data_IF_272369729928
#
_entry.id   IF_272369729928
#
_cell.length_a   1.000
_cell.length_b   1.000
_cell.length_c   1.000
_cell.angle_alpha   90.00
_cell.angle_beta   90.00
_cell.angle_gamma   90.00
#
_symmetry.space_group_name_H-M   'P 1'
#
loop_
_entity.id
_entity.type
_entity.pdbx_description
1 polymer ?
#
# COMPACT_ATOMS: atom_id res chain seq x y z
N UNK A 1 19.55 -13.14 13.87
CA UNK A 1 20.12 -12.24 14.49
C UNK A 1 21.51 -12.40 13.85
N UNK A 2 21.87 -10.82 13.00
CA UNK A 2 22.99 -10.61 12.31
C UNK A 2 22.61 -9.49 11.32
N UNK A 3 22.07 -7.90 11.48
CA UNK A 3 22.12 -6.94 10.83
C UNK A 3 21.93 -5.68 11.20
N UNK A 4 22.62 -5.22 12.30
CA UNK A 4 22.70 -3.84 12.81
C UNK A 4 23.96 -3.45 13.05
N UNK A 5 24.79 -4.08 13.18
CA UNK A 5 26.17 -3.67 13.64
C UNK A 5 27.13 -3.01 12.53
N UNK A 6 26.56 -3.27 10.94
CA UNK A 6 27.45 -2.53 10.05
C UNK A 6 27.63 -1.20 9.84
N UNK A 7 26.12 -0.76 10.31
CA UNK A 7 26.09 1.30 10.21
C UNK A 7 27.50 1.85 10.94
N UNK A 8 28.20 1.22 11.67
CA UNK A 8 29.11 2.24 12.64
C UNK A 8 30.71 2.02 12.13
N UNK A 9 30.73 1.19 11.39
CA UNK A 9 32.14 1.04 11.25
C UNK A 9 32.77 1.27 9.66
N UNK A 10 31.26 1.83 9.18
CA UNK A 10 30.99 1.97 7.74
C UNK A 10 31.38 3.59 7.81
N UNK A 11 31.43 4.54 8.31
CA UNK A 11 31.40 5.96 8.74
C UNK A 11 32.31 6.55 8.93
N UNK A 12 33.57 6.00 9.87
CA UNK A 12 35.18 6.13 9.42
C UNK A 12 35.77 5.59 8.46
N UNK A 13 35.18 4.49 7.93
CA UNK A 13 35.90 3.76 6.68
C UNK A 13 35.77 4.58 5.73
N UNK A 14 34.29 5.49 5.53
CA UNK A 14 34.15 6.51 4.47
C UNK A 14 34.87 7.75 4.51
N UNK A 15 35.17 8.19 5.99
CA UNK A 15 36.25 9.34 6.09
C UNK A 15 37.66 8.78 5.52
N UNK A 16 38.12 7.96 5.77
CA UNK A 16 39.50 7.37 5.33
C UNK A 16 39.84 7.42 3.97
N UNK A 17 38.07 7.33 3.01
CA UNK A 17 37.92 7.31 1.33
C UNK A 17 38.14 8.74 0.86
N UNK A 18 37.78 10.08 1.66
CA UNK A 18 37.32 10.71 1.51
C UNK A 18 39.26 11.40 1.79
N UNK A 19 39.50 11.30 2.44
CA UNK A 19 41.10 11.44 2.11
C UNK A 19 42.00 10.59 1.21
N UNK A 20 41.48 9.73 0.93
CA UNK A 20 42.37 9.14 -0.66
C UNK A 20 41.74 9.45 -1.68
N UNK A 21 40.64 10.01 -1.84
CA UNK A 21 40.07 11.40 -2.78
C UNK A 21 40.70 12.30 -3.17
N UNK A 22 40.79 13.16 -2.10
CA UNK A 22 41.63 14.45 -2.19
C UNK A 22 42.96 14.38 -2.23
N UNK A 23 43.46 13.07 -2.07
CA UNK A 23 44.88 12.86 -2.11
C UNK A 23 45.62 12.37 -3.21
N UNK A 24 44.99 11.47 -3.62
CA UNK A 24 44.83 10.69 -4.81
C UNK A 24 44.38 11.26 -6.12
N UNK A 25 42.95 12.11 -6.30
CA UNK A 25 42.03 12.25 -7.15
C UNK A 25 41.27 11.05 -7.40
N UNK A 26 40.90 10.03 -6.66
CA UNK A 26 39.85 9.00 -7.01
C UNK A 26 38.94 9.86 -7.29
N UNK A 27 38.11 9.29 -8.80
CA UNK A 27 36.79 9.36 -8.83
C UNK A 27 36.12 8.32 -7.90
N UNK A 28 34.44 8.92 -7.74
CA UNK A 28 33.67 8.37 -7.18
C UNK A 28 32.88 6.83 -7.61
N UNK A 29 33.74 6.68 -9.00
CA UNK A 29 33.04 5.55 -9.59
C UNK A 29 34.78 4.33 -8.51
N UNK A 30 35.56 4.80 -8.80
CA UNK A 30 36.92 3.88 -8.25
C UNK A 30 36.32 3.85 -6.64
N UNK A 31 35.53 4.79 -5.68
CA UNK A 31 35.52 4.41 -4.09
C UNK A 31 34.36 3.59 -4.63
N UNK A 32 33.38 3.77 -5.01
CA UNK A 32 32.13 2.91 -5.22
C UNK A 32 32.47 1.49 -5.49
N UNK A 33 33.54 1.03 -6.47
CA UNK A 33 34.24 -0.62 -6.62
C UNK A 33 35.09 -0.86 -5.54
N UNK A 34 36.02 -0.29 -5.06
CA UNK A 34 36.92 -0.68 -3.45
C UNK A 34 35.86 -0.72 -2.75
N UNK A 35 34.83 0.20 -2.62
CA UNK A 35 33.72 -0.02 -1.25
C UNK A 35 32.68 -1.08 -1.53
N UNK A 36 32.73 -1.84 -2.77
CA UNK A 36 31.64 -2.45 -3.02
C UNK A 36 29.85 -1.94 -2.81
N UNK A 37 30.23 -0.16 -2.71
CA UNK A 37 28.77 0.39 -2.56
C UNK A 37 28.41 1.00 -3.94
N UNK A 38 27.02 1.42 -3.84
CA UNK A 38 26.55 2.17 -5.27
C UNK A 38 26.81 3.67 -5.40
N UNK A 39 27.54 4.52 -5.99
CA UNK A 39 27.77 5.50 -6.92
C UNK A 39 26.89 6.34 -5.88
N UNK A 40 25.72 6.39 -5.97
CA UNK A 40 24.54 7.14 -5.62
C UNK A 40 24.83 7.26 -3.96
N UNK A 41 24.98 6.01 -3.19
CA UNK A 41 25.01 5.82 -2.06
C UNK A 41 26.61 6.73 -1.66
N UNK A 42 27.48 7.04 -2.07
CA UNK A 42 28.40 7.47 -1.58
C UNK A 42 28.22 9.11 -2.14
N UNK A 43 28.03 9.46 -3.27
CA UNK A 43 27.42 10.69 -3.42
C UNK A 43 26.72 11.26 -2.72
N UNK A 44 25.52 10.37 -1.79
CA UNK A 44 24.65 11.21 -0.87
C UNK A 44 25.72 11.07 0.60
N UNK A 45 26.21 10.48 0.84
CA UNK A 45 27.35 10.35 2.46
C UNK A 45 28.59 11.77 1.80
N UNK A 46 28.58 12.23 0.84
CA UNK A 46 29.76 13.59 0.27
C UNK A 46 29.02 14.73 0.72
N UNK A 47 27.30 14.17 0.05
CA UNK A 47 26.55 15.42 -0.20
C UNK A 47 26.27 16.09 1.97
N UNK A 48 25.87 14.90 2.77
CA UNK A 48 25.63 14.99 3.96
C UNK A 48 26.43 15.75 4.73
N UNK A 49 28.12 15.40 4.21
CA UNK A 49 29.21 15.62 4.79
C UNK A 49 29.64 17.07 4.42
N UNK A 50 29.63 17.58 3.11
CA UNK A 50 29.45 19.03 2.73
C UNK A 50 28.57 20.02 3.59
N UNK A 51 27.53 19.28 3.57
CA UNK A 51 26.19 20.26 4.27
C UNK A 51 26.25 20.08 5.71
N UNK A 52 26.99 19.32 6.34
CA UNK A 52 27.82 19.52 7.67
C UNK A 52 28.39 20.35 8.00
N UNK A 53 29.83 20.33 7.21
CA UNK A 53 30.78 21.24 7.31
C UNK A 53 30.27 22.68 6.93
N UNK A 54 29.07 23.17 6.10
CA UNK A 54 29.35 24.27 5.85
C UNK A 54 28.24 24.64 7.17
N UNK A 55 27.58 24.22 7.32
CA UNK A 55 26.97 24.34 9.08
C UNK A 55 27.34 24.66 10.14
N UNK A 56 28.85 23.68 10.05
CA UNK A 56 29.64 24.36 10.79
C UNK A 56 30.28 25.53 10.75
N UNK A 57 31.20 25.55 9.40
CA UNK A 57 31.55 26.87 8.88
C UNK A 57 30.94 28.25 9.47
N UNK A 58 29.48 28.32 9.22
CA UNK A 58 28.36 28.92 9.91
C UNK A 58 28.40 29.62 10.91
N UNK A 59 28.31 28.36 11.87
CA UNK A 59 28.23 28.81 13.62
C UNK A 59 29.12 29.11 13.95
N UNK A 60 30.84 28.45 13.30
CA UNK A 60 31.91 29.26 13.69
C UNK A 60 31.98 30.55 13.44
N UNK A 61 31.46 31.16 12.26
CA UNK A 61 31.16 32.70 11.79
C UNK A 61 30.39 33.36 13.00
N UNK A 62 29.43 32.78 13.34
CA UNK A 62 28.21 33.56 14.03
C UNK A 62 28.65 33.45 15.49
N UNK A 63 29.63 32.30 16.04
CA UNK A 63 31.00 32.35 17.10
C UNK A 63 31.55 33.57 17.27
N UNK A 64 32.22 34.00 16.36
CA UNK A 64 32.93 35.12 16.13
C UNK A 64 34.84 34.64 16.31
N UNK A 65 34.89 33.17 16.06
CA UNK A 65 35.92 32.52 15.91
C UNK A 65 37.23 33.12 15.51
N UNK A 66 38.08 33.40 15.28
CA UNK A 66 39.34 33.73 14.91
C UNK A 66 39.98 32.87 14.43
N UNK A 67 40.37 31.74 14.29
CA UNK A 67 41.00 31.15 13.66
C UNK A 67 40.50 31.29 11.98
N UNK A 68 41.60 31.34 11.37
CA UNK A 68 41.88 31.34 9.72
C UNK A 68 41.42 30.68 9.38
N UNK A 69 40.16 30.71 8.57
CA UNK A 69 40.04 29.67 7.36
C UNK A 69 41.05 29.23 6.25
N UNK A 70 42.42 28.94 6.38
CA UNK A 70 42.76 29.22 5.79
C UNK A 70 43.56 27.38 4.77
N UNK A 71 42.83 27.17 3.66
CA UNK A 71 43.41 26.38 2.81
C UNK A 71 43.42 24.78 2.85
N UNK A 72 43.10 24.36 4.28
CA UNK A 72 43.05 22.82 4.15
C UNK A 72 41.65 22.46 5.70
N UNK A 73 41.10 21.79 5.06
CA UNK A 73 39.90 21.68 6.70
C UNK A 73 40.75 20.76 8.20
N UNK A 74 41.71 19.92 7.27
CA UNK A 74 42.00 18.78 8.31
C UNK A 74 43.13 19.33 9.30
N UNK A 75 43.62 20.35 8.31
CA UNK A 75 44.98 20.62 9.43
C UNK A 75 44.92 21.51 10.44
N UNK A 76 43.82 22.47 10.47
CA UNK A 76 43.34 23.37 11.11
C UNK A 76 42.74 22.65 12.28
N UNK A 77 42.40 21.24 12.42
CA UNK A 77 41.68 20.63 13.59
C UNK A 77 42.21 20.22 14.88
N UNK A 78 43.15 20.86 14.91
CA UNK A 78 44.18 19.84 16.14
C UNK A 78 44.42 21.23 16.77
N UNK A 79 44.22 22.28 16.52
CA UNK A 79 44.58 23.91 17.32
C UNK A 79 43.11 24.20 18.21
N UNK A 80 41.83 24.11 17.61
CA UNK A 80 40.63 25.12 17.81
C UNK A 80 40.53 24.19 18.87
N UNK A 81 40.39 24.80 20.31
CA UNK A 81 39.58 24.84 21.31
C UNK A 81 38.07 24.25 21.28
N UNK A 82 37.46 24.75 19.83
CA UNK A 82 36.09 24.46 20.31
C UNK A 82 35.71 22.98 19.38
N UNK A 83 36.76 22.44 19.19
CA UNK A 83 36.52 21.14 18.50
C UNK A 83 37.09 19.64 19.89
N UNK A 84 37.73 20.08 21.03
CA UNK A 84 37.83 19.21 22.32
C UNK A 84 36.87 18.88 22.65
N UNK A 85 35.77 19.64 22.85
CA UNK A 85 34.61 19.60 23.68
C UNK A 85 33.20 19.19 22.40
N UNK A 86 33.53 18.96 20.98
CA UNK A 86 32.71 18.81 20.24
C UNK A 86 32.98 17.10 20.18
N UNK A 87 34.13 16.80 20.40
CA UNK A 87 34.18 15.31 19.94
C UNK A 87 33.31 14.46 21.20
N UNK A 88 33.08 14.70 22.24
CA UNK A 88 32.18 14.13 23.18
C UNK A 88 30.76 15.03 23.17
N UNK A 89 30.17 15.82 22.95
CA UNK A 89 28.79 16.59 22.85
C UNK A 89 27.88 15.98 21.60
N UNK A 90 28.81 15.81 20.13
CA UNK A 90 28.86 15.52 19.09
C UNK A 90 28.74 13.78 18.83
N UNK A 91 29.06 13.42 19.44
CA UNK A 91 28.95 11.64 19.05
C UNK A 91 27.63 11.00 19.73
N UNK A 92 26.54 11.96 20.71
CA UNK A 92 25.28 12.39 21.77
C UNK A 92 24.76 13.53 21.03
N UNK A 93 24.23 12.97 19.29
CA UNK A 93 23.16 13.62 18.66
C UNK A 93 22.09 14.01 19.37
N UNK A 94 21.68 15.09 19.35
CA UNK A 94 20.67 15.60 20.36
C UNK A 94 19.28 14.95 20.41
N UNK A 95 19.04 14.06 21.56
CA UNK A 95 18.37 12.97 21.62
C UNK A 95 16.92 13.55 21.22
N UNK A 96 16.80 13.78 20.47
CA UNK A 96 15.24 14.81 20.09
C UNK A 96 13.72 13.67 20.57
N UNK A 97 14.11 12.49 21.02
CA UNK A 97 12.73 12.04 21.90
C UNK A 97 13.20 11.65 22.93
N UNK A 98 13.02 12.34 24.11
CA UNK A 98 13.58 12.79 25.55
C UNK A 98 12.33 12.50 25.98
N UNK A 99 11.91 12.07 27.34
CA UNK A 99 10.86 11.88 27.59
C UNK A 99 9.70 11.96 27.46
N UNK A 100 9.64 10.31 26.75
CA UNK A 100 8.64 9.95 25.83
C UNK A 100 7.61 9.00 27.30
N UNK A 101 6.13 10.07 27.08
CA UNK A 101 5.28 9.19 27.61
C UNK A 101 4.67 8.09 26.82
N UNK A 102 4.61 7.02 27.27
CA UNK A 102 3.88 5.62 26.65
C UNK A 102 2.94 4.66 27.79
N UNK A 103 1.81 5.56 27.62
CA UNK A 103 0.56 4.79 28.63
C UNK A 103 0.90 5.02 30.29
N UNK A 104 1.41 6.14 29.67
CA UNK A 104 1.44 6.95 31.57
C UNK A 104 2.38 6.44 32.47
N UNK A 105 3.58 5.95 31.70
CA UNK A 105 4.88 5.75 31.91
C UNK A 105 5.84 6.74 31.09
N UNK A 106 6.78 7.27 31.99
CA UNK A 106 7.79 8.19 31.17
C UNK A 106 8.83 7.83 31.07
N UNK A 107 9.40 7.15 29.88
CA UNK A 107 10.96 6.80 29.96
C UNK A 107 11.65 7.49 28.87
N UNK A 108 13.23 8.01 29.90
CA UNK A 108 14.04 8.93 29.50
C UNK A 108 14.69 9.31 27.78
N UNK A 109 14.71 7.98 27.45
CA UNK A 109 15.24 7.62 25.98
C UNK A 109 14.21 6.27 25.39
N UNK A 110 14.08 6.74 24.03
CA UNK A 110 13.72 5.58 22.77
C UNK A 110 14.05 4.41 23.45
N UNK A 111 15.41 4.08 23.72
CA UNK A 111 15.61 3.02 23.72
C UNK A 111 15.45 2.52 25.17
N UNK A 112 15.26 2.84 25.99
CA UNK A 112 14.83 2.62 27.40
C UNK A 112 13.10 1.70 27.05
N UNK A 113 12.62 2.41 26.24
CA UNK A 113 11.22 2.31 25.84
C UNK A 113 10.96 1.01 25.37
N UNK A 114 12.03 1.13 24.21
CA UNK A 114 11.88 0.17 23.63
C UNK A 114 12.26 -1.55 24.27
N UNK A 115 13.02 -1.20 25.30
CA UNK A 115 13.75 -2.39 26.22
C UNK A 115 12.40 -2.87 26.90
N UNK A 116 11.71 -2.02 27.87
CA UNK A 116 10.62 -2.20 28.32
C UNK A 116 9.36 -2.35 27.82
N UNK A 117 9.24 -2.63 26.60
CA UNK A 117 7.84 -2.97 25.29
C UNK A 117 8.69 -4.49 24.81
N UNK A 118 9.60 -4.57 24.66
CA UNK A 118 9.76 -4.98 23.82
C UNK A 118 10.29 -5.42 22.13
N UNK A 119 9.91 -3.63 21.78
CA UNK A 119 10.30 -3.46 20.90
C UNK A 119 11.21 -2.52 19.82
N UNK A 120 11.67 -2.21 18.60
CA UNK A 120 12.73 -1.70 18.08
C UNK A 120 12.53 -0.17 18.65
N UNK A 121 13.46 0.50 19.08
CA UNK A 121 13.92 1.42 18.93
C UNK A 121 13.29 2.68 17.78
N UNK A 122 13.28 2.04 16.57
CA UNK A 122 12.99 2.88 15.03
C UNK A 122 11.30 2.50 15.76
N UNK A 123 10.81 1.45 15.86
CA UNK A 123 9.20 1.98 15.84
C UNK A 123 8.76 2.96 17.53
N UNK A 124 9.83 2.76 18.23
CA UNK A 124 9.14 3.90 19.15
C UNK A 124 9.37 5.55 17.86
N UNK A 125 10.77 5.21 17.42
CA UNK A 125 10.63 6.99 16.98
C UNK A 125 9.63 7.34 16.13
N UNK A 126 9.31 6.38 15.17
CA UNK A 126 8.04 6.27 14.50
C UNK A 126 6.63 6.47 14.70
N UNK A 127 6.72 5.89 16.08
CA UNK A 127 5.03 6.19 17.16
C UNK A 127 5.13 7.38 17.21
N UNK A 128 6.70 7.79 17.64
CA UNK A 128 6.84 9.29 18.09
C UNK A 128 6.43 10.36 17.40
N UNK A 129 6.97 9.93 16.08
CA UNK A 129 6.79 11.03 14.88
C UNK A 129 5.33 11.09 14.22
N UNK A 130 4.31 9.84 14.54
CA UNK A 130 3.28 10.01 14.53
C UNK A 130 1.94 10.00 15.33
N UNK A 131 2.39 10.72 16.60
CA UNK A 131 1.79 10.61 17.71
C UNK A 131 0.83 9.73 18.00
N UNK A 132 1.45 8.45 17.86
CA UNK A 132 0.88 7.11 18.02
C UNK A 132 1.53 6.61 19.35
N UNK A 133 2.06 6.86 20.24
CA UNK A 133 2.95 6.86 21.27
C UNK A 133 2.25 5.27 22.24
N UNK A 134 1.07 5.73 22.25
CA UNK A 134 0.42 4.45 23.11
C UNK A 134 -0.20 3.52 22.17
N UNK A 135 0.58 3.30 21.60
CA UNK A 135 0.45 1.70 20.34
C UNK A 135 1.33 0.82 20.23
N UNK A 136 2.88 1.70 21.02
CA UNK A 136 4.06 0.54 21.16
C UNK A 136 3.76 -0.60 21.81
N UNK A 137 4.59 -1.35 21.24
CA UNK A 137 4.15 -2.86 21.69
C UNK A 137 2.88 -3.47 21.78
N UNK A 138 1.50 -2.84 21.38
CA UNK A 138 0.60 -3.49 21.53
C UNK A 138 -0.33 -4.76 20.56
N UNK A 139 1.08 -4.77 19.39
CA UNK A 139 0.74 -5.62 18.23
C UNK A 139 -0.40 -4.99 17.31
N UNK A 140 -0.97 -4.18 17.25
CA UNK A 140 -2.05 -3.83 16.35
C UNK A 140 -1.61 -2.14 15.51
N UNK A 141 -1.12 -2.90 13.97
CA UNK A 141 -1.06 -1.76 13.30
C UNK A 141 -2.35 -1.49 12.49
N UNK A 142 -2.45 -0.15 12.06
CA UNK A 142 -3.34 0.10 11.38
C UNK A 142 -4.00 1.37 11.73
N UNK A 143 -4.94 1.97 10.96
CA UNK A 143 -5.84 3.13 11.57
C UNK A 143 -6.20 2.96 13.02
N UNK A 144 -6.76 4.35 13.83
CA UNK A 144 -7.95 3.71 14.95
C UNK A 144 -8.92 2.85 14.61
N UNK A 145 -9.68 1.86 15.36
CA UNK A 145 -10.89 1.57 15.29
C UNK A 145 -11.91 2.59 15.31
N UNK A 146 -12.70 2.54 14.13
CA UNK A 146 -13.56 3.67 14.08
C UNK A 146 -15.25 3.21 14.81
N UNK A 147 -16.03 4.20 15.65
CA UNK A 147 -17.14 3.20 16.06
C UNK A 147 -18.24 3.20 14.76
N UNK A 148 -19.26 2.36 15.03
CA UNK A 148 -20.12 2.46 13.73
C UNK A 148 -21.66 2.35 14.70
N UNK A 149 -22.30 2.76 13.93
CA UNK A 149 -23.75 2.88 14.90
C UNK A 149 -24.78 2.09 13.68
N UNK A 150 -24.97 0.97 13.59
CA UNK A 150 -26.12 0.14 13.07
C UNK A 150 -27.48 0.00 14.21
N UNK A 151 -28.60 0.26 13.70
CA UNK A 151 -30.14 0.01 13.86
C UNK A 151 -30.14 0.80 15.49
N UNK A 152 -29.21 1.48 15.86
CA UNK A 152 -29.55 1.74 16.85
C UNK A 152 -28.50 1.20 17.87
N UNK A 153 -27.98 0.39 17.60
CA UNK A 153 -26.53 0.06 18.46
C UNK A 153 -25.32 0.35 17.87
N UNK A 154 -24.60 0.86 19.14
CA UNK A 154 -23.00 1.35 18.57
C UNK A 154 -22.26 0.52 18.98
N UNK A 155 -21.20 0.07 18.10
CA UNK A 155 -20.15 -1.17 17.92
C UNK A 155 -18.69 -0.19 18.15
N UNK A 156 -17.52 -0.86 18.73
CA UNK A 156 -16.41 0.05 18.46
C UNK A 156 -15.87 -0.21 17.80
N UNK A 157 -16.27 -1.07 16.50
CA UNK A 157 -15.58 -0.89 15.34
C UNK A 157 -16.42 -1.94 14.12
N UNK A 158 -16.05 -1.52 13.08
CA UNK A 158 -16.90 -2.34 11.69
C UNK A 158 -16.73 -3.84 11.83
N UNK A 159 -15.70 -4.10 12.32
CA UNK A 159 -15.54 -5.60 12.62
C UNK A 159 -16.66 -6.72 13.95
N UNK A 160 -16.90 -6.04 14.81
CA UNK A 160 -17.45 -6.26 15.89
C UNK A 160 -19.02 -6.25 15.35
N UNK A 161 -19.56 -5.29 14.72
CA UNK A 161 -20.58 -4.71 14.07
C UNK A 161 -20.62 -6.13 13.08
N UNK A 162 -19.76 -6.55 12.06
CA UNK A 162 -19.71 -7.34 10.79
C UNK A 162 -20.19 -8.80 11.94
N UNK A 163 -19.71 -9.09 12.69
CA UNK A 163 -19.64 -10.61 13.49
C UNK A 163 -20.97 -10.46 14.12
N UNK A 164 -21.39 -9.44 14.79
CA UNK A 164 -22.90 -9.50 14.67
C UNK A 164 -23.84 -9.35 14.45
N UNK A 165 -23.69 -9.20 13.04
CA UNK A 165 -24.79 -9.74 11.93
C UNK A 165 -24.50 -10.88 11.03
N UNK A 166 -23.30 -11.23 11.44
CA UNK A 166 -22.90 -12.45 10.75
C UNK A 166 -22.52 -12.41 9.11
N UNK A 167 -22.30 -10.99 8.80
CA UNK A 167 -21.32 -10.32 7.41
C UNK A 167 -20.12 -10.25 7.67
N UNK A 168 -19.59 -9.88 6.27
CA UNK A 168 -18.17 -9.39 6.17
C UNK A 168 -17.94 -7.68 6.30
N UNK A 169 -16.72 -7.28 7.22
CA UNK A 169 -16.67 -5.74 7.44
C UNK A 169 -16.81 -5.32 6.52
N UNK A 170 -16.40 -5.55 5.12
CA UNK A 170 -16.47 -4.77 3.98
C UNK A 170 -17.95 -4.69 3.05
N UNK A 171 -18.68 -5.43 4.11
CA UNK A 171 -20.61 -5.31 3.95
C UNK A 171 -20.83 -3.85 4.69
N UNK A 172 -20.40 -3.85 5.78
CA UNK A 172 -20.66 -2.71 6.75
C UNK A 172 -20.46 -0.96 6.11
N UNK A 173 -18.99 -1.49 5.87
CA UNK A 173 -18.49 -0.43 5.20
C UNK A 173 -19.35 0.50 3.45
N UNK A 174 -20.15 -0.26 2.84
CA UNK A 174 -20.62 -0.22 2.05
C UNK A 174 -21.72 0.39 2.38
N UNK A 175 -22.46 -0.21 2.90
CA UNK A 175 -23.12 0.16 3.49
C UNK A 175 -23.56 1.63 4.45
N UNK A 176 -22.64 1.77 5.16
CA UNK A 176 -22.29 3.24 5.53
C UNK A 176 -21.63 4.51 4.20
N UNK A 177 -20.86 3.42 3.57
CA UNK A 177 -20.67 4.50 1.92
C UNK A 177 -22.30 4.78 1.22
N UNK A 178 -23.02 4.09 1.08
CA UNK A 178 -24.43 4.14 0.45
C UNK A 178 -25.17 4.61 0.99
N UNK A 179 -25.13 5.73 2.79
CA UNK A 179 -25.40 6.27 3.35
C UNK A 179 -26.59 5.73 4.08
N UNK A 180 -26.53 3.97 4.18
CA UNK A 180 -27.86 3.46 4.40
C UNK A 180 -27.12 2.27 5.48
N UNK A 181 -26.72 2.32 6.42
CA UNK A 181 -25.65 1.89 7.21
C UNK A 181 -26.89 0.34 7.80
N UNK A 182 -28.43 0.77 8.14
CA UNK A 182 -28.94 -0.31 8.48
C UNK A 182 -29.50 -1.63 7.30
N UNK A 183 -28.80 -1.64 6.04
CA UNK A 183 -29.01 -2.39 5.11
C UNK A 183 -28.42 -3.64 5.51
N UNK A 184 -27.14 -3.60 6.35
CA UNK A 184 -26.66 -4.65 6.84
C UNK A 184 -27.77 -5.71 7.44
N UNK A 185 -28.31 -5.51 8.17
CA UNK A 185 -29.07 -5.91 8.39
C UNK A 185 -30.38 -6.18 8.31
N UNK A 186 -30.64 -6.02 6.75
CA UNK A 186 -31.80 -6.32 6.22
C UNK A 186 -31.31 -7.72 5.68
N UNK A 187 -32.52 -8.62 5.18
CA UNK A 187 -32.27 -9.89 4.46
C UNK A 187 -32.58 -9.67 3.28
N UNK A 188 -32.09 -9.02 2.40
CA UNK A 188 -32.39 -8.92 0.90
C UNK A 188 -32.43 -10.22 0.05
N UNK A 189 -33.38 -10.62 -0.35
CA UNK A 189 -33.57 -11.81 -0.94
C UNK A 189 -32.61 -11.83 -2.76
N UNK A 190 -31.89 -12.55 -3.21
CA UNK A 190 -31.10 -12.32 -3.93
C UNK A 190 -31.73 -12.02 -4.83
N UNK A 191 -31.32 -11.39 -6.10
CA UNK A 191 -31.91 -10.88 -7.08
C UNK A 191 -32.10 -11.99 -8.14
N UNK A 192 -34.00 -12.09 -8.05
CA UNK A 192 -33.97 -13.21 -9.38
C UNK A 192 -33.17 -13.27 -10.34
N UNK A 193 -33.05 -14.41 -11.14
CA UNK A 193 -32.22 -14.66 -12.65
C UNK A 193 -32.77 -14.09 -13.44
N UNK A 194 -32.25 -12.23 -13.96
CA UNK A 194 -32.93 -11.96 -15.19
C UNK A 194 -32.32 -12.79 -16.44
N UNK A 195 -33.83 -13.06 -16.85
CA UNK A 195 -33.53 -13.94 -18.34
C UNK A 195 -32.54 -12.82 -19.11
N UNK A 196 -31.81 -13.66 -20.01
CA UNK A 196 -31.04 -12.43 -20.69
C UNK A 196 -31.39 -12.65 -22.31
N UNK A 197 -31.94 -11.84 -22.89
CA UNK A 197 -32.87 -12.21 -24.02
C UNK A 197 -31.36 -12.26 -25.40
N UNK A 198 -31.76 -13.27 -25.75
CA UNK A 198 -30.73 -13.57 -26.89
C UNK A 198 -31.38 -13.66 -28.43
N UNK A 199 -30.57 -12.92 -29.65
CA UNK A 199 -31.04 -12.80 -30.47
C UNK A 199 -30.15 -13.89 -32.48
N UNK A 200 -30.81 -14.64 -32.42
CA UNK A 200 -30.32 -15.85 -33.25
C UNK A 200 -30.72 -15.64 -34.52
N UNK A 201 -30.23 -15.19 -35.57
CA UNK A 201 -29.74 -15.31 -37.08
C UNK A 201 -31.03 -14.26 -36.99
N UNK A 202 -31.60 -12.94 -36.38
CA UNK A 202 -32.47 -12.11 -36.27
C UNK A 202 -33.64 -12.08 -35.86
N UNK A 203 -33.59 -12.95 -35.08
CA UNK A 203 -34.99 -14.01 -34.03
C UNK A 203 -34.59 -13.46 -32.94
N UNK A 204 -35.31 -12.55 -31.91
CA UNK A 204 -35.01 -12.64 -30.71
C UNK A 204 -35.82 -13.30 -29.64
N UNK A 205 -35.16 -13.75 -28.42
CA UNK A 205 -35.62 -14.97 -27.73
C UNK A 205 -35.33 -14.74 -26.35
N UNK A 206 -36.32 -14.77 -25.34
CA UNK A 206 -36.78 -14.47 -24.07
C UNK A 206 -35.22 -15.06 -23.24
N UNK A 207 -34.84 -16.10 -23.44
CA UNK A 207 -33.63 -16.60 -23.58
C UNK A 207 -33.26 -17.95 -24.07
N UNK A 208 -31.76 -18.09 -23.72
CA UNK A 208 -31.49 -19.26 -24.74
C UNK A 208 -32.18 -20.92 -24.36
N UNK A 209 -32.85 -20.52 -23.17
CA UNK A 209 -33.58 -22.07 -22.67
C UNK A 209 -35.40 -22.24 -23.26
N UNK A 210 -35.19 -20.94 -23.98
CA UNK A 210 -36.37 -21.04 -24.22
C UNK A 210 -36.23 -20.69 -25.85
N UNK A 211 -35.20 -20.35 -26.05
CA UNK A 211 -34.63 -20.88 -27.89
C UNK A 211 -34.48 -21.92 -27.80
N UNK A 212 -33.86 -22.81 -26.72
CA UNK A 212 -33.49 -24.38 -27.22
C UNK A 212 -35.28 -24.69 -27.17
N UNK A 213 -36.21 -24.82 -26.81
CA UNK A 213 -37.44 -25.10 -26.98
C UNK A 213 -38.40 -24.75 -27.74
N UNK A 214 -38.25 -23.92 -28.57
CA UNK A 214 -39.01 -23.12 -29.55
C UNK A 214 -38.21 -23.69 -30.53
N UNK A 215 -37.10 -23.85 -30.85
CA UNK A 215 -36.07 -24.40 -31.94
C UNK A 215 -36.41 -26.03 -32.12
N UNK A 216 -37.21 -26.32 -30.96
CA UNK A 216 -37.19 -28.08 -30.79
C UNK A 216 -35.59 -28.70 -30.50
N UNK A 217 -35.24 -27.50 -29.78
CA UNK A 217 -33.83 -28.91 -29.30
C UNK A 217 -34.66 -29.39 -27.85
N UNK A 218 -34.42 -30.88 -27.77
CA UNK A 218 -34.52 -31.60 -26.60
C UNK A 218 -34.11 -30.84 -25.09
N UNK A 219 -33.02 -30.31 -25.55
CA UNK A 219 -32.22 -30.37 -24.05
C UNK A 219 -32.15 -28.34 -24.20
N UNK A 220 -32.90 -27.86 -23.04
CA UNK A 220 -32.34 -26.41 -22.94
C UNK A 220 -31.42 -25.86 -22.86
N UNK A 221 -30.14 -26.22 -22.25
CA UNK A 221 -28.93 -25.58 -22.75
C UNK A 221 -28.28 -26.04 -24.23
N UNK A 222 -28.85 -26.35 -25.55
CA UNK A 222 -28.35 -26.75 -26.28
C UNK A 222 -27.80 -25.46 -26.53
N UNK A 223 -28.52 -24.56 -27.02
CA UNK A 223 -28.19 -22.90 -27.76
C UNK A 223 -27.00 -22.70 -26.75
N UNK A 224 -27.26 -22.45 -25.44
CA UNK A 224 -26.07 -22.06 -24.81
C UNK A 224 -24.82 -22.82 -24.86
N UNK A 225 -24.67 -24.04 -25.07
CA UNK A 225 -23.62 -24.92 -25.28
C UNK A 225 -23.01 -24.79 -26.73
N UNK A 226 -24.18 -24.44 -27.75
CA UNK A 226 -23.45 -24.05 -28.94
C UNK A 226 -22.48 -22.62 -29.68
N UNK A 227 -23.64 -21.80 -28.87
CA UNK A 227 -22.35 -20.50 -28.72
C UNK A 227 -21.41 -20.65 -27.68
N UNK A 228 -20.81 -20.70 -26.70
CA UNK A 228 -20.23 -20.84 -26.29
C UNK A 228 -18.65 -21.79 -26.30
N UNK A 229 -19.23 -23.39 -27.48
CA UNK A 229 -18.21 -23.86 -27.80
C UNK A 229 -17.59 -23.51 -29.30
N UNK A 230 -18.47 -22.28 -29.77
CA UNK A 230 -18.63 -22.40 -31.74
C UNK A 230 -18.42 -23.42 -32.18
N UNK A 231 -19.13 -24.52 -31.64
CA UNK A 231 -18.74 -25.33 -32.60
C UNK A 231 -19.80 -25.20 -34.15
N UNK A 232 -19.45 -25.44 -35.21
CA UNK A 232 -19.92 -24.88 -36.17
C UNK A 232 -20.80 -25.76 -37.49
N UNK A 233 -20.79 -27.10 -36.69
CA UNK A 233 -22.12 -28.34 -37.02
C UNK A 233 -23.33 -27.72 -35.84
N UNK A 234 -22.83 -27.46 -34.77
CA UNK A 234 -24.11 -26.69 -34.43
C UNK A 234 -24.57 -25.47 -34.22
N UNK A 235 -23.79 -24.74 -34.96
CA UNK A 235 -24.43 -23.69 -35.58
C UNK A 235 -25.35 -23.32 -36.85
N UNK A 236 -24.58 -24.64 -37.45
CA UNK A 236 -25.73 -24.75 -39.06
C UNK A 236 -27.21 -25.38 -38.21
N UNK A 237 -26.88 -26.09 -37.50
CA UNK A 237 -28.36 -26.50 -37.12
C UNK A 237 -28.93 -25.97 -36.49
N UNK A 238 -29.09 -24.93 -35.58
CA UNK A 238 -29.32 -23.75 -35.30
C UNK A 238 -30.38 -23.06 -36.20
N UNK A 239 -29.22 -22.60 -36.94
CA UNK A 239 -29.38 -21.98 -38.67
C UNK A 239 -30.63 -22.47 -39.07
N UNK A 240 -30.96 -23.60 -39.50
CA UNK A 240 -31.55 -24.39 -39.96
C UNK A 240 -33.03 -24.50 -39.31
N UNK A 241 -32.25 -24.00 -37.83
CA UNK A 241 -33.98 -24.89 -37.05
C UNK A 241 -34.49 -22.93 -36.59
N UNK A 242 -33.79 -21.99 -36.96
CA UNK A 242 -34.39 -20.84 -37.11
C UNK A 242 -35.28 -20.41 -38.48
N UNK A 243 -34.46 -20.81 -39.04
CA UNK A 243 -35.00 -20.85 -40.91
C UNK A 243 -36.91 -21.39 -40.55
N UNK A 244 -36.43 -22.80 -40.15
CA UNK A 244 -37.77 -23.15 -40.42
C UNK A 244 -38.88 -22.43 -39.67
N UNK A 245 -38.47 -21.85 -37.75
CA UNK A 245 -39.61 -21.60 -37.44
C UNK A 245 -39.89 -20.07 -37.93
N UNK A 246 -39.09 -19.64 -38.35
CA UNK A 246 -39.70 -17.90 -39.01
C UNK A 246 -40.70 -18.38 -40.20
N UNK A 247 -40.29 -19.45 -41.06
CA UNK A 247 -41.27 -19.82 -42.20
C UNK A 247 -42.82 -20.31 -41.66
N UNK A 248 -42.71 -21.28 -40.22
CA UNK A 248 -43.89 -21.22 -40.06
C UNK A 248 -44.58 -20.67 -39.18
N UNK A 249 -44.09 -19.66 -38.53
CA UNK A 249 -44.52 -18.26 -38.24
C UNK A 249 -44.98 -17.45 -39.28
N UNK A 250 -44.42 -17.19 -40.70
CA UNK A 250 -45.05 -16.24 -41.44
C UNK A 250 -46.32 -17.20 -42.21
N UNK A 251 -46.10 -18.84 -42.40
CA UNK A 251 -47.37 -19.45 -42.90
C UNK A 251 -48.87 -19.25 -41.51
N UNK A 252 -48.46 -19.31 -39.90
CA UNK A 252 -49.23 -19.48 -39.59
C UNK A 252 -50.24 -17.62 -39.21
N UNK A 253 -49.04 -16.94 -39.58
CA UNK A 253 -49.63 -15.65 -39.54
C UNK A 253 -50.54 -15.09 -40.81
N UNK A 254 -49.93 -15.64 -41.84
CA UNK A 254 -51.32 -15.97 -43.03
C UNK A 254 -52.06 -16.36 -42.92
N UNK A 255 -52.30 -17.50 -42.26
CA UNK A 255 -53.74 -18.04 -41.62
C UNK A 255 -54.52 -17.10 -41.08
N UNK A 256 -54.06 -17.04 -39.98
CA UNK A 256 -54.68 -15.76 -38.80
C UNK A 256 -55.09 -14.64 -39.55
N UNK A 257 -54.45 -13.94 -40.78
CA UNK A 257 -54.78 -12.79 -41.40
C UNK A 257 -56.38 -12.98 -42.23
N UNK A 258 -56.34 -14.48 -42.71
CA UNK A 258 -57.33 -15.17 -43.61
C UNK A 258 -58.39 -15.28 -42.96
N UNK A 259 -58.73 -15.63 -41.35
CA UNK A 259 -59.49 -15.97 -40.36
C UNK A 259 -60.08 -14.97 -40.27
N UNK A 260 -59.78 -13.33 -40.34
CA UNK A 260 -60.14 -12.28 -39.84
C UNK A 260 -60.85 -11.50 -41.10
#
# INVERSE_FOLDING_TARGET
MASAETSRADDEGLLHLLDLRDEHGLTFAEIAERTGRTRSSIAGAFKRFRDGDTKFVQRCTDQDCRIACASSPITAMAGCRCYGERLWEGAMGETRYRDLEIRGVTYKTAAAAAEALGVSSDAVRIAAKRGTLHRVGTGRVGREPMPVRIRGVDFPDARAAAEHFGVSSHTVWAAIDMGDPDRVARKVPPPLPRLKPVTLYGVSFPSCAEASRQLGFGWAGYVSQALRRRNPVAQERIRAAVMKLVAEREVQAMRRGRAA
#
